data_IF_353066081605
#
_entry.id   IF_353066081605
#
_cell.length_a   1.000
_cell.length_b   1.000
_cell.length_c   1.000
_cell.angle_alpha   90.00
_cell.angle_beta   90.00
_cell.angle_gamma   90.00
#
_symmetry.space_group_name_H-M   'P 1'
#
loop_
_entity.id
_entity.type
_entity.pdbx_description
1 polymer ?
#
# COMPACT_ATOMS: atom_id res chain seq x y z
N UNK A 1 -6.58 -4.49 -81.17
CA UNK A 1 -5.65 -4.85 -81.55
C UNK A 1 -4.36 -4.77 -80.63
N UNK A 2 -3.61 -6.20 -80.31
CA UNK A 2 -2.23 -6.73 -79.91
C UNK A 2 -1.76 -5.74 -78.89
N UNK A 3 -0.86 -6.31 -77.84
CA UNK A 3 -0.47 -7.38 -77.60
C UNK A 3 -0.75 -7.66 -75.60
N UNK A 4 -0.70 -8.76 -75.47
CA UNK A 4 -0.04 -9.12 -73.59
C UNK A 4 1.38 -9.43 -74.34
N UNK A 5 2.02 -9.11 -72.41
CA UNK A 5 3.25 -9.72 -72.27
C UNK A 5 3.84 -9.79 -70.91
N UNK A 6 3.52 -11.55 -70.37
CA UNK A 6 3.61 -11.83 -69.18
C UNK A 6 4.96 -11.61 -68.64
N UNK A 7 5.23 -11.30 -67.42
CA UNK A 7 6.32 -11.34 -66.81
C UNK A 7 6.26 -11.68 -65.35
N UNK A 8 6.66 -12.76 -64.65
CA UNK A 8 6.34 -12.97 -62.86
C UNK A 8 7.27 -12.37 -62.50
N UNK A 9 6.96 -11.16 -61.67
CA UNK A 9 7.77 -10.75 -60.29
C UNK A 9 7.84 -11.44 -59.58
N UNK A 10 9.57 -11.85 -59.64
CA UNK A 10 10.24 -12.65 -58.54
C UNK A 10 9.74 -11.92 -57.17
N UNK A 11 9.00 -12.84 -56.37
CA UNK A 11 9.10 -12.73 -54.82
C UNK A 11 10.15 -12.50 -54.45
N UNK A 12 10.98 -11.94 -53.37
CA UNK A 12 12.17 -12.34 -52.81
C UNK A 12 11.75 -13.23 -51.35
N UNK A 13 12.25 -14.03 -51.20
CA UNK A 13 12.55 -14.92 -50.12
C UNK A 13 12.99 -14.77 -49.52
N UNK A 14 13.09 -14.49 -48.00
CA UNK A 14 13.57 -14.65 -46.60
C UNK A 14 15.51 -14.18 -46.70
N UNK A 15 15.36 -13.17 -45.67
CA UNK A 15 16.69 -13.20 -45.07
C UNK A 15 16.56 -12.26 -43.58
N UNK A 16 15.68 -12.94 -42.71
CA UNK A 16 16.00 -12.39 -41.49
C UNK A 16 16.91 -12.98 -40.82
N UNK A 17 18.10 -12.33 -40.40
CA UNK A 17 19.08 -12.84 -40.02
C UNK A 17 18.44 -12.30 -38.30
N UNK A 18 17.83 -12.88 -37.74
CA UNK A 18 18.08 -13.22 -36.11
C UNK A 18 19.29 -12.94 -35.39
N UNK A 19 19.80 -11.89 -35.44
CA UNK A 19 21.31 -12.09 -35.07
C UNK A 19 21.43 -11.94 -33.29
N UNK A 20 22.60 -12.30 -32.93
CA UNK A 20 22.81 -12.73 -31.16
C UNK A 20 22.53 -11.51 -30.17
N UNK A 21 22.49 -10.04 -31.34
CA UNK A 21 22.19 -9.31 -30.40
C UNK A 21 20.73 -9.16 -29.60
N UNK A 22 19.56 -9.85 -29.94
CA UNK A 22 18.60 -9.82 -30.01
C UNK A 22 18.37 -10.79 -28.68
N UNK A 23 18.69 -11.67 -29.12
CA UNK A 23 18.84 -12.36 -27.02
C UNK A 23 19.58 -12.20 -26.24
N UNK A 24 20.42 -10.73 -26.06
CA UNK A 24 21.30 -10.38 -25.10
C UNK A 24 20.52 -9.46 -24.44
N UNK A 25 19.49 -9.14 -25.63
CA UNK A 25 18.45 -7.76 -25.01
C UNK A 25 17.60 -8.24 -23.83
N UNK A 26 17.05 -9.80 -24.16
CA UNK A 26 16.04 -10.15 -23.69
C UNK A 26 16.28 -10.80 -22.48
N UNK A 27 17.66 -10.95 -22.36
CA UNK A 27 18.08 -11.76 -21.19
C UNK A 27 18.70 -10.61 -19.99
N UNK A 28 19.09 -9.79 -20.78
CA UNK A 28 19.37 -8.50 -19.92
C UNK A 28 18.42 -8.01 -18.92
N UNK A 29 16.82 -7.74 -20.20
CA UNK A 29 15.71 -7.33 -19.43
C UNK A 29 15.15 -8.25 -18.42
N UNK A 30 15.54 -9.54 -18.49
CA UNK A 30 14.71 -10.54 -17.94
C UNK A 30 15.40 -10.22 -16.14
N UNK A 31 16.88 -10.32 -16.36
CA UNK A 31 17.81 -10.83 -15.06
C UNK A 31 17.45 -9.34 -14.37
N UNK A 32 17.21 -7.74 -14.90
CA UNK A 32 17.20 -6.53 -14.40
C UNK A 32 15.87 -6.59 -13.56
N UNK A 33 14.35 -7.44 -14.22
CA UNK A 33 13.08 -7.53 -14.07
C UNK A 33 13.57 -8.46 -12.06
N UNK A 34 14.21 -9.69 -12.73
CA UNK A 34 13.85 -10.63 -11.29
C UNK A 34 15.22 -9.53 -10.45
N UNK A 35 15.90 -8.83 -11.02
CA UNK A 35 16.82 -8.57 -9.72
C UNK A 35 15.91 -7.56 -8.75
N UNK A 36 14.97 -6.32 -9.81
CA UNK A 36 13.97 -5.68 -9.09
C UNK A 36 12.82 -6.33 -8.09
N UNK A 37 12.37 -7.12 -8.43
CA UNK A 37 11.68 -7.91 -7.53
C UNK A 37 12.44 -8.75 -6.10
N UNK A 38 13.74 -9.25 -6.57
CA UNK A 38 14.22 -9.43 -5.50
C UNK A 38 14.31 -8.51 -4.50
N UNK A 39 15.00 -7.50 -4.38
CA UNK A 39 15.12 -6.04 -3.85
C UNK A 39 14.10 -5.37 -3.70
N UNK A 40 12.99 -5.70 -4.10
CA UNK A 40 11.53 -5.12 -3.95
C UNK A 40 11.20 -6.54 -2.36
N UNK A 41 11.22 -7.69 -2.90
CA UNK A 41 11.21 -9.00 -2.13
C UNK A 41 11.75 -8.14 -0.62
N UNK A 42 13.11 -8.56 -0.44
CA UNK A 42 14.13 -7.76 0.34
C UNK A 42 13.73 -6.70 1.18
N UNK A 43 13.42 -5.94 0.24
CA UNK A 43 12.77 -4.14 1.37
C UNK A 43 11.07 -5.18 2.02
N UNK A 44 10.51 -5.55 1.78
CA UNK A 44 9.53 -5.87 2.13
C UNK A 44 9.30 -6.69 3.58
N UNK A 45 10.57 -7.78 3.22
CA UNK A 45 11.11 -8.74 4.51
C UNK A 45 11.57 -7.29 5.95
N UNK A 46 12.63 -7.25 5.21
CA UNK A 46 13.04 -6.07 5.82
C UNK A 46 11.84 -4.94 6.37
N UNK A 47 11.23 -4.65 5.75
CA UNK A 47 10.14 -3.38 6.85
C UNK A 47 9.00 -3.82 7.74
N UNK A 48 8.70 -4.97 7.60
CA UNK A 48 7.43 -5.77 8.20
C UNK A 48 8.42 -6.62 9.32
N UNK A 49 9.16 -7.48 9.36
CA UNK A 49 9.89 -8.06 9.87
C UNK A 49 11.34 -8.55 10.81
N UNK A 50 11.83 -7.30 9.94
CA UNK A 50 13.28 -7.28 10.85
C UNK A 50 13.54 -5.82 11.34
N UNK A 51 13.47 -4.57 10.25
CA UNK A 51 13.82 -3.48 10.86
C UNK A 51 12.50 -2.33 10.72
N UNK A 52 11.53 -2.87 11.39
CA UNK A 52 10.01 -1.80 11.09
C UNK A 52 10.19 -0.31 11.29
N UNK A 53 11.17 -0.32 12.14
CA UNK A 53 11.53 1.45 12.76
C UNK A 53 12.58 2.01 11.61
N UNK A 54 13.40 0.91 10.87
CA UNK A 54 14.09 1.77 10.07
C UNK A 54 13.79 1.43 8.22
N UNK A 55 12.17 1.15 8.33
CA UNK A 55 11.78 1.67 6.96
C UNK A 55 12.52 2.87 6.11
N UNK A 56 12.12 3.81 6.68
CA UNK A 56 12.00 5.43 5.54
C UNK A 56 13.78 4.97 5.07
N UNK A 57 14.91 4.63 5.71
CA UNK A 57 15.90 4.15 5.63
C UNK A 57 16.38 3.11 4.66
N UNK A 58 16.09 2.10 4.69
CA UNK A 58 15.63 0.77 3.84
C UNK A 58 15.30 0.78 2.77
N UNK A 59 13.87 1.65 3.15
CA UNK A 59 12.95 2.32 1.44
C UNK A 59 13.96 3.09 0.32
N UNK A 60 14.61 3.93 1.12
CA UNK A 60 15.43 4.74 0.60
C UNK A 60 16.00 4.23 -0.24
N UNK A 61 16.77 3.17 0.35
CA UNK A 61 18.06 2.44 -0.05
C UNK A 61 17.45 1.57 -1.31
N UNK A 62 16.70 1.09 -1.23
CA UNK A 62 16.15 -0.45 -2.02
C UNK A 62 15.51 0.73 -3.38
N UNK A 63 15.08 2.11 -3.32
CA UNK A 63 14.42 3.02 -4.40
C UNK A 63 16.17 3.35 -4.79
N UNK A 64 17.17 3.64 -4.30
CA UNK A 64 18.25 3.91 -4.42
C UNK A 64 18.82 2.51 -5.37
N UNK A 65 19.33 1.53 -4.98
CA UNK A 65 18.98 0.30 -5.61
C UNK A 65 18.27 -0.24 -7.21
N UNK A 66 17.20 -0.06 -6.50
CA UNK A 66 15.92 -0.23 -7.81
C UNK A 66 16.62 1.25 -9.20
N UNK A 67 16.51 1.84 -8.88
CA UNK A 67 16.99 2.92 -9.78
C UNK A 67 18.20 3.00 -10.74
N UNK A 68 19.44 2.57 -9.85
CA UNK A 68 20.39 1.90 -10.23
C UNK A 68 20.34 1.13 -11.22
N UNK A 69 19.80 -0.11 -10.95
CA UNK A 69 19.31 -1.19 -11.72
C UNK A 69 19.15 -0.89 -12.89
N UNK A 70 17.70 -0.16 -12.63
CA UNK A 70 17.12 0.59 -13.69
C UNK A 70 17.46 1.24 -15.13
N UNK A 71 18.99 1.90 -14.28
CA UNK A 71 19.44 3.05 -14.80
C UNK A 71 20.61 2.26 -15.69
N UNK A 72 20.71 1.25 -15.34
CA UNK A 72 21.97 0.58 -16.09
C UNK A 72 21.25 -0.74 -16.64
N UNK A 73 20.25 -0.96 -16.84
CA UNK A 73 19.40 -1.96 -18.14
C UNK A 73 19.11 -0.92 -19.20
N UNK A 74 19.54 0.53 -18.96
CA UNK A 74 19.00 1.77 -20.31
C UNK A 74 17.61 2.17 -20.02
N UNK A 75 16.90 2.14 -18.82
CA UNK A 75 15.55 2.60 -18.69
C UNK A 75 15.64 4.42 -18.64
N UNK A 76 15.25 4.88 -19.38
CA UNK A 76 15.01 6.64 -19.30
C UNK A 76 14.21 7.14 -18.26
N UNK A 77 14.84 8.52 -17.67
CA UNK A 77 13.70 9.04 -17.14
C UNK A 77 12.70 9.02 -17.41
N UNK A 78 11.93 9.09 -18.65
CA UNK A 78 10.67 9.10 -19.57
C UNK A 78 9.81 7.78 -18.91
N UNK A 79 10.66 6.21 -18.92
CA UNK A 79 10.32 5.32 -18.74
C UNK A 79 9.86 5.01 -17.58
N UNK A 80 10.72 5.63 -16.71
CA UNK A 80 10.47 5.53 -15.31
C UNK A 80 9.44 6.59 -14.92
N UNK A 81 9.11 7.81 -15.59
CA UNK A 81 7.76 8.64 -15.14
C UNK A 81 8.19 9.69 -14.75
N UNK A 82 9.52 9.98 -14.59
CA UNK A 82 9.80 11.26 -13.91
C UNK A 82 10.06 12.67 -14.90
N UNK A 83 9.05 12.61 -15.51
CA UNK A 83 8.95 13.87 -16.74
C UNK A 83 7.97 14.75 -16.48
N UNK A 84 7.07 13.92 -16.73
CA UNK A 84 5.77 15.00 -16.69
C UNK A 84 4.94 15.35 -15.14
N UNK A 85 6.39 16.09 -14.63
CA UNK A 85 6.38 16.60 -12.81
C UNK A 85 4.91 17.65 -12.65
N UNK A 86 5.00 19.00 -13.44
CA UNK A 86 4.24 19.46 -13.30
C UNK A 86 2.82 19.38 -13.52
N UNK A 87 2.46 18.60 -14.76
CA UNK A 87 0.93 17.85 -15.11
C UNK A 87 1.08 16.93 -13.30
N UNK A 88 1.76 15.89 -13.27
CA UNK A 88 1.51 14.88 -12.15
C UNK A 88 1.14 16.15 -11.09
N UNK A 89 1.69 16.71 -10.99
CA UNK A 89 1.49 17.96 -9.45
C UNK A 89 0.13 18.38 -9.62
N UNK A 90 -0.51 18.78 -10.59
CA UNK A 90 -1.76 19.23 -11.11
C UNK A 90 -2.42 18.16 -10.92
N UNK A 91 -2.59 17.00 -11.05
CA UNK A 91 -3.62 15.68 -10.75
C UNK A 91 -3.50 15.04 -9.47
N UNK A 92 -2.44 14.86 -9.11
CA UNK A 92 -2.13 14.67 -8.08
C UNK A 92 -2.74 15.68 -6.64
N UNK A 93 -2.38 16.60 -6.82
CA UNK A 93 -2.42 17.49 -5.91
C UNK A 93 -4.21 17.50 -5.66
N UNK A 94 -4.92 18.53 -6.67
CA UNK A 94 -6.29 17.82 -7.05
C UNK A 94 -6.89 16.80 -6.54
N UNK A 95 -6.78 15.75 -6.85
CA UNK A 95 -6.81 14.21 -5.70
C UNK A 95 -6.44 14.06 -4.59
N UNK A 96 -5.56 14.55 -3.96
CA UNK A 96 -5.25 15.02 -2.92
C UNK A 96 -6.17 16.09 -1.72
N UNK A 97 -6.35 17.05 -2.57
CA UNK A 97 -7.47 17.83 -2.22
C UNK A 97 -8.59 17.53 -2.25
N UNK A 98 -9.29 16.42 -3.24
CA UNK A 98 -10.51 15.90 -3.00
C UNK A 98 -10.28 14.21 -1.70
N UNK A 99 -9.66 13.93 -1.56
CA UNK A 99 -9.51 13.38 -0.57
C UNK A 99 -9.20 14.02 0.73
N UNK A 100 -9.16 14.95 1.02
CA UNK A 100 -9.02 15.78 2.17
C UNK A 100 -10.16 16.05 2.29
N UNK A 101 -10.97 16.50 1.14
CA UNK A 101 -12.16 16.98 1.57
C UNK A 101 -13.29 15.99 1.81
N UNK A 102 -13.24 14.63 1.11
CA UNK A 102 -13.50 13.50 1.54
C UNK A 102 -13.60 13.24 3.25
N UNK A 103 -12.81 13.47 3.48
CA UNK A 103 -12.27 13.08 5.10
C UNK A 103 -13.23 14.56 5.77
N UNK A 104 -12.86 15.39 5.46
CA UNK A 104 -13.85 16.81 6.23
C UNK A 104 -14.95 16.36 6.12
N UNK A 105 -15.24 16.11 5.17
CA UNK A 105 -16.95 16.05 5.11
C UNK A 105 -17.99 14.61 5.78
N UNK A 106 -16.52 13.55 5.75
CA UNK A 106 -16.92 12.07 6.68
C UNK A 106 -17.31 12.67 8.14
N UNK A 107 -15.73 13.68 8.60
CA UNK A 107 -15.92 14.32 9.98
C UNK A 107 -17.13 14.99 10.54
N UNK A 108 -17.77 15.90 9.39
CA UNK A 108 -18.24 17.16 9.42
C UNK A 108 -20.12 16.53 10.10
N UNK A 109 -20.41 15.09 9.10
CA UNK A 109 -21.45 13.92 9.34
C UNK A 109 -21.34 13.00 11.11
N UNK A 110 -21.87 13.26 11.83
CA UNK A 110 -21.98 13.04 13.15
C UNK A 110 -22.01 11.36 13.12
N UNK A 111 -22.77 10.97 12.36
CA UNK A 111 -23.10 9.07 11.82
C UNK A 111 -21.46 8.38 11.25
N UNK A 112 -20.81 9.64 10.52
CA UNK A 112 -19.70 8.70 9.64
C UNK A 112 -17.86 9.16 11.05
N UNK A 113 -18.53 9.62 11.99
CA UNK A 113 -17.56 9.84 12.82
C UNK A 113 -16.36 8.71 13.40
N UNK A 114 -17.16 7.45 13.46
CA UNK A 114 -16.83 6.12 14.35
C UNK A 114 -15.85 5.47 13.23
N UNK A 115 -15.74 5.64 11.82
CA UNK A 115 -15.22 5.06 10.55
C UNK A 115 -13.92 6.05 10.63
N UNK A 116 -13.51 7.39 11.36
CA UNK A 116 -12.59 8.22 11.03
C UNK A 116 -11.31 8.14 12.23
N UNK A 117 -12.02 7.40 13.70
CA UNK A 117 -11.42 7.27 15.01
C UNK A 117 -10.66 6.10 14.54
N UNK A 118 -9.55 6.51 14.67
CA UNK A 118 -8.42 5.21 14.50
C UNK A 118 -7.79 5.15 15.86
N UNK A 119 -8.12 4.33 16.80
CA UNK A 119 -7.50 4.10 18.09
C UNK A 119 -6.20 3.87 17.74
N UNK A 120 -5.47 3.56 17.11
CA UNK A 120 -4.22 3.31 16.40
C UNK A 120 -3.30 4.34 16.35
N UNK A 121 -3.65 5.56 15.26
CA UNK A 121 -3.45 6.82 15.21
C UNK A 121 -4.03 7.61 16.48
N UNK A 122 -4.67 7.40 17.55
CA UNK A 122 -5.07 8.26 18.82
C UNK A 122 -3.62 7.66 20.03
N UNK A 123 -3.50 6.35 19.81
CA UNK A 123 -2.62 5.84 20.69
C UNK A 123 -1.32 6.63 21.03
N UNK A 124 -1.00 6.61 19.65
CA UNK A 124 0.30 7.63 18.87
C UNK A 124 0.48 8.85 19.77
N UNK A 125 1.70 9.35 20.18
CA UNK A 125 1.98 10.50 20.54
C UNK A 125 1.77 11.35 19.57
N UNK A 126 1.83 12.53 19.30
CA UNK A 126 1.67 13.92 18.46
C UNK A 126 2.61 14.01 17.36
N UNK A 127 3.97 14.25 18.27
CA UNK A 127 5.42 13.92 17.43
C UNK A 127 5.28 12.76 17.01
N UNK A 128 4.39 11.24 17.40
CA UNK A 128 4.97 10.12 16.22
C UNK A 128 3.77 9.65 15.30
N UNK A 129 2.76 10.37 15.55
CA UNK A 129 1.88 10.64 14.54
C UNK A 129 2.57 11.52 12.96
N UNK A 130 2.86 12.57 13.18
CA UNK A 130 3.53 13.51 12.63
C UNK A 130 4.83 12.62 12.12
N UNK A 131 5.81 12.43 12.35
CA UNK A 131 7.04 11.42 11.99
C UNK A 131 6.26 9.98 11.61
N UNK A 132 5.07 9.69 11.76
CA UNK A 132 4.40 8.58 10.39
C UNK A 132 3.99 9.51 9.42
N UNK A 133 3.15 10.37 9.47
CA UNK A 133 2.08 11.30 8.17
C UNK A 133 3.67 11.78 7.57
N UNK A 134 4.69 12.34 8.03
CA UNK A 134 5.51 13.27 7.01
C UNK A 134 6.62 12.27 6.71
N UNK A 135 7.14 11.54 7.76
CA UNK A 135 8.56 11.15 7.29
C UNK A 135 8.46 9.35 6.81
N UNK A 136 7.36 8.63 7.96
CA UNK A 136 7.23 7.67 7.70
C UNK A 136 6.60 6.79 6.45
N UNK A 137 5.56 7.68 6.13
CA UNK A 137 4.79 7.06 4.78
C UNK A 137 5.31 7.80 3.85
N UNK A 138 5.64 9.23 3.47
CA UNK A 138 6.34 9.38 2.23
C UNK A 138 7.27 8.22 1.91
N UNK A 139 8.02 8.32 2.81
CA UNK A 139 9.40 7.93 2.25
C UNK A 139 9.84 6.01 3.15
N UNK A 140 9.30 5.84 3.88
CA UNK A 140 9.33 4.89 3.98
C UNK A 140 8.16 3.45 3.39
N UNK A 141 7.46 3.82 2.64
CA UNK A 141 5.75 3.55 1.97
C UNK A 141 6.12 3.87 0.81
N UNK A 142 5.40 5.02 0.89
CA UNK A 142 5.07 5.74 -0.87
C UNK A 142 6.62 5.89 -2.17
N UNK A 143 7.46 6.40 -1.52
CA UNK A 143 8.62 6.62 -2.71
C UNK A 143 9.30 5.19 -2.92
N UNK A 144 9.37 4.33 -2.33
CA UNK A 144 9.77 2.68 -2.78
C UNK A 144 8.52 2.25 -3.33
N UNK A 145 7.60 2.46 -3.03
CA UNK A 145 5.81 1.52 -3.79
C UNK A 145 5.94 2.18 -5.15
N UNK A 146 5.59 3.77 -5.22
CA UNK A 146 5.69 4.40 -6.42
C UNK A 146 6.86 4.39 -7.26
N UNK A 147 7.99 4.43 -6.97
CA UNK A 147 9.54 3.89 -8.00
C UNK A 147 9.89 2.59 -8.72
N UNK A 148 9.20 1.52 -7.47
CA UNK A 148 9.64 0.31 -7.24
C UNK A 148 8.47 -0.09 -8.12
N UNK A 149 7.32 -0.36 -8.43
CA UNK A 149 6.29 -0.55 -9.06
C UNK A 149 6.01 -0.03 -9.94
N UNK A 150 5.47 1.54 -10.37
CA UNK A 150 5.15 2.29 -11.14
C UNK A 150 5.78 2.80 -12.11
N UNK A 151 7.72 2.86 -11.60
CA UNK A 151 9.36 3.34 -11.91
C UNK A 151 9.39 2.26 -12.83
N UNK A 152 10.05 1.01 -11.85
CA UNK A 152 11.09 0.30 -12.38
C UNK A 152 10.40 -0.74 -12.87
N UNK A 153 9.37 -1.38 -11.98
CA UNK A 153 8.70 -2.84 -12.64
C UNK A 153 7.91 -2.44 -14.14
N UNK A 154 7.03 -1.54 -14.19
CA UNK A 154 6.35 -1.08 -14.99
C UNK A 154 7.43 -0.63 -16.00
N UNK A 155 8.54 -0.18 -16.01
CA UNK A 155 8.83 0.41 -17.25
C UNK A 155 9.71 -0.86 -17.59
N UNK A 156 10.23 -1.99 -16.93
CA UNK A 156 10.72 -3.25 -17.33
C UNK A 156 9.94 -3.77 -18.11
N UNK A 157 8.97 -4.12 -17.37
CA UNK A 157 7.81 -4.64 -18.47
C UNK A 157 7.27 -4.29 -19.92
N UNK A 158 6.93 -2.40 -19.61
CA UNK A 158 6.18 -1.97 -20.50
C UNK A 158 6.93 -1.74 -21.50
N UNK A 159 8.41 -2.14 -21.53
CA UNK A 159 9.64 -2.08 -22.82
C UNK A 159 9.92 -3.09 -23.11
N UNK A 160 9.13 -4.50 -22.38
CA UNK A 160 9.56 -5.80 -22.94
C UNK A 160 8.34 -6.64 -23.33
N UNK A 161 7.11 -6.55 -22.83
CA UNK A 161 5.85 -7.22 -22.97
C UNK A 161 4.62 -5.78 -23.43
N UNK A 162 4.88 -4.76 -23.04
CA UNK A 162 4.37 -3.93 -23.63
C UNK A 162 2.91 -2.98 -22.41
N UNK A 163 2.65 -2.32 -22.42
CA UNK A 163 1.96 -1.64 -21.66
C UNK A 163 0.59 -2.45 -21.04
N UNK A 164 -0.16 -3.44 -21.61
CA UNK A 164 -1.16 -3.97 -20.98
C UNK A 164 -0.97 -4.88 -19.81
N UNK A 165 0.59 -5.34 -20.05
CA UNK A 165 1.03 -6.60 -19.54
C UNK A 165 1.77 -5.68 -18.54
N UNK A 166 2.30 -4.57 -18.52
CA UNK A 166 3.12 -3.96 -17.60
C UNK A 166 2.42 -3.47 -16.15
N UNK A 167 1.09 -3.36 -16.86
CA UNK A 167 -0.40 -2.76 -15.67
C UNK A 167 -0.88 -3.98 -14.92
N UNK A 168 -0.98 -5.05 -15.49
CA UNK A 168 -1.32 -6.64 -14.81
C UNK A 168 0.00 -7.00 -13.77
N UNK A 169 1.23 -7.24 -14.38
CA UNK A 169 1.96 -7.47 -13.59
C UNK A 169 2.18 -6.90 -12.63
N UNK A 170 2.77 -5.71 -12.90
CA UNK A 170 3.10 -4.46 -11.56
C UNK A 170 1.76 -4.33 -10.32
N UNK A 171 0.77 -4.60 -11.53
CA UNK A 171 -0.28 -4.40 -9.92
C UNK A 171 -0.87 -5.54 -9.27
N UNK A 172 -0.35 -6.96 -10.19
CA UNK A 172 -0.62 -8.39 -9.10
C UNK A 172 0.50 -8.56 -8.51
N UNK A 173 1.96 -8.07 -8.51
CA UNK A 173 2.91 -8.08 -7.54
C UNK A 173 2.56 -6.61 -6.43
N UNK A 174 2.10 -5.79 -6.59
CA UNK A 174 1.61 -4.80 -5.52
C UNK A 174 0.67 -5.59 -5.06
N UNK A 175 -0.21 -5.77 -6.15
CA UNK A 175 -1.17 -6.80 -4.57
C UNK A 175 -0.67 -7.53 -3.54
N UNK A 176 0.37 -8.40 -4.42
CA UNK A 176 1.08 -9.73 -3.49
C UNK A 176 1.88 -8.90 -2.45
N UNK A 177 2.51 -7.59 -2.62
CA UNK A 177 3.23 -6.92 -1.67
C UNK A 177 3.03 -6.55 -0.14
N UNK A 178 1.26 -6.49 -0.19
CA UNK A 178 0.72 -6.07 0.81
C UNK A 178 0.21 -7.87 1.83
N UNK A 179 0.52 -8.88 1.08
CA UNK A 179 -0.27 -10.01 2.46
C UNK A 179 1.08 -9.84 3.77
N UNK A 180 2.07 -10.04 3.86
CA UNK A 180 2.75 -9.51 5.49
C UNK A 180 2.04 -8.13 6.17
N UNK A 181 1.91 -7.20 5.65
CA UNK A 181 0.69 -5.83 5.91
C UNK A 181 -0.37 -6.66 6.18
N UNK A 182 -0.98 -7.34 5.47
CA UNK A 182 -2.46 -7.94 6.09
C UNK A 182 -2.63 -8.89 6.99
N UNK A 183 -1.41 -9.65 7.24
CA UNK A 183 -1.40 -10.70 8.33
C UNK A 183 -1.42 -10.12 9.28
N UNK A 184 -0.58 -8.69 9.42
CA UNK A 184 -0.35 -8.20 10.32
C UNK A 184 -1.32 -7.40 11.14
N UNK A 185 -2.07 -6.81 9.87
CA UNK A 185 -3.19 -6.15 10.30
C UNK A 185 -4.87 -6.90 10.62
N UNK A 186 -4.63 -8.44 9.56
CA UNK A 186 -6.01 -9.63 11.07
C UNK A 186 -5.48 -9.86 12.27
N UNK A 187 -4.04 -10.04 12.57
CA UNK A 187 -3.62 -10.43 13.87
C UNK A 187 -3.59 -9.09 15.21
N UNK A 188 -3.75 -7.59 14.34
CA UNK A 188 -3.99 -6.47 15.27
C UNK A 188 -5.68 -6.36 15.65
N UNK A 189 -6.97 -6.95 14.54
CA UNK A 189 -8.09 -6.53 14.52
C UNK A 189 -8.98 -7.60 14.54
N UNK A 190 -9.52 -7.97 15.18
CA UNK A 190 -10.56 -9.05 16.04
C UNK A 190 -11.65 -8.63 15.04
N UNK A 191 -12.24 -7.74 15.32
CA UNK A 191 -13.46 -7.15 14.35
C UNK A 191 -13.42 -7.50 12.89
N UNK A 192 -12.40 -6.86 12.14
CA UNK A 192 -12.13 -7.73 10.60
C UNK A 192 -11.83 -9.11 10.88
N UNK A 193 -11.54 -9.92 11.33
CA UNK A 193 -11.61 -11.32 11.35
C UNK A 193 -12.61 -11.77 11.29
N UNK A 194 -13.66 -11.61 12.46
CA UNK A 194 -15.11 -11.52 12.53
C UNK A 194 -15.92 -11.55 11.10
N UNK A 195 -15.70 -10.00 10.34
CA UNK A 195 -16.35 -9.70 9.46
C UNK A 195 -15.94 -10.56 8.81
N UNK A 196 -14.39 -11.22 8.24
CA UNK A 196 -14.31 -12.20 7.51
C UNK A 196 -15.05 -13.44 7.61
N UNK A 197 -15.20 -13.44 9.08
CA UNK A 197 -15.79 -14.86 9.18
C UNK A 197 -17.28 -14.88 8.68
N UNK A 198 -17.59 -13.90 8.36
CA UNK A 198 -19.40 -13.66 8.24
C UNK A 198 -20.37 -13.31 9.28
N UNK A 199 -19.44 -13.05 10.54
CA UNK A 199 -20.26 -12.34 11.62
C UNK A 199 -20.78 -11.37 11.79
N UNK A 200 -22.28 -10.56 11.76
CA UNK A 200 -22.59 -9.73 11.73
C UNK A 200 -22.17 -8.98 13.06
N UNK A 201 -21.81 -7.69 12.68
CA UNK A 201 -20.92 -6.99 13.80
C UNK A 201 -22.48 -6.79 14.58
N UNK A 202 -22.67 -7.43 16.21
CA UNK A 202 -23.33 -7.35 17.26
C UNK A 202 -23.86 -5.85 17.11
N UNK A 203 -24.82 -5.59 16.54
CA UNK A 203 -25.73 -4.20 16.83
C UNK A 203 -25.05 -3.31 15.99
N UNK A 204 -25.27 -3.49 14.78
CA UNK A 204 -25.24 -2.09 13.78
C UNK A 204 -25.97 -2.41 12.66
N UNK A 205 -26.91 -1.39 12.41
CA UNK A 205 -28.05 -1.61 11.53
C UNK A 205 -27.75 -1.34 10.00
N UNK A 206 -28.69 -2.19 8.84
CA UNK A 206 -28.04 -2.63 7.82
C UNK A 206 -28.37 -1.12 6.60
N UNK A 207 -26.89 -0.50 6.43
CA UNK A 207 -27.15 0.29 5.33
C UNK A 207 -25.96 1.15 5.30
N UNK A 208 -24.74 1.02 4.69
CA UNK A 208 -23.70 1.39 4.20
C UNK A 208 -23.59 1.44 3.26
N UNK A 209 -23.17 3.01 2.23
CA UNK A 209 -23.20 2.45 1.07
C UNK A 209 -21.72 2.05 0.51
N UNK A 210 -21.64 1.10 -0.84
CA UNK A 210 -20.10 1.19 -1.09
C UNK A 210 -19.12 1.61 -1.75
N UNK A 211 -19.21 3.32 -0.76
CA UNK A 211 -18.16 4.18 -0.69
C UNK A 211 -17.35 3.85 0.51
N UNK A 212 -17.47 2.97 1.63
CA UNK A 212 -16.04 2.60 2.76
C UNK A 212 -15.83 1.85 1.97
N UNK A 213 -15.39 1.13 1.33
CA UNK A 213 -14.26 -0.12 0.68
C UNK A 213 -12.74 0.81 0.27
N UNK A 214 -13.20 2.25 -0.15
CA UNK A 214 -11.95 3.01 -0.66
C UNK A 214 -11.28 3.24 0.60
N UNK A 215 -11.92 3.82 1.83
CA UNK A 215 -10.97 4.30 2.69
C UNK A 215 -10.38 3.11 3.93
N UNK A 216 -11.28 2.00 3.04
CA UNK A 216 -10.62 0.45 4.30
C UNK A 216 -9.06 -0.21 4.04
N UNK A 217 -8.89 0.37 2.54
CA UNK A 217 -7.83 0.14 1.49
C UNK A 217 -6.85 1.25 1.85
N UNK A 218 -7.05 2.53 2.01
CA UNK A 218 -6.26 3.48 2.69
C UNK A 218 -5.52 3.15 3.78
N UNK A 219 -6.44 2.97 4.93
CA UNK A 219 -6.38 2.31 6.67
C UNK A 219 -5.43 1.15 6.38
N UNK A 220 -5.63 0.15 5.65
CA UNK A 220 -4.63 -1.16 5.58
C UNK A 220 -3.35 -0.82 5.54
N UNK A 221 -2.76 0.06 4.56
CA UNK A 221 -1.58 0.45 3.99
C UNK A 221 -0.62 1.02 5.35
N UNK A 222 -2.05 2.14 6.03
CA UNK A 222 -0.99 2.77 6.95
C UNK A 222 -1.11 1.48 8.54
N UNK A 223 -1.62 0.88 8.69
CA UNK A 223 -1.72 0.00 9.36
C UNK A 223 -0.76 -0.89 9.93
N UNK A 224 -0.06 -0.69 8.50
CA UNK A 224 1.14 -1.89 8.73
C UNK A 224 2.55 -1.55 9.49
N UNK A 225 2.35 -0.11 9.55
CA UNK A 225 3.40 0.57 9.95
C UNK A 225 3.77 1.00 11.78
N UNK A 226 2.38 0.64 11.74
CA UNK A 226 2.30 1.00 13.24
C UNK A 226 2.38 -0.09 14.61
N UNK A 227 2.65 -1.29 14.18
CA UNK A 227 2.75 -2.52 15.09
C UNK A 227 3.95 -2.25 15.77
N UNK A 228 4.17 -1.15 16.90
CA UNK A 228 5.11 -1.39 17.40
C UNK A 228 4.74 -1.66 19.17
N UNK A 229 5.43 -3.11 19.79
CA UNK A 229 4.81 -3.93 20.20
C UNK A 229 4.97 -3.07 21.39
N UNK A 230 4.47 -3.35 22.23
CA UNK A 230 3.66 -2.70 23.82
C UNK A 230 5.04 -2.92 24.63
N UNK A 231 6.16 -2.74 24.95
CA UNK A 231 6.94 -3.24 26.15
C UNK A 231 6.23 -3.62 27.35
N UNK A 232 6.23 -4.73 27.58
CA UNK A 232 5.94 -5.23 29.13
C UNK A 232 6.58 -4.45 30.05
N UNK A 233 5.62 -3.57 31.34
CA UNK A 233 6.87 -2.78 32.25
C UNK A 233 7.16 -4.09 32.94
N UNK A 234 8.00 -3.25 33.87
CA UNK A 234 8.96 -4.25 35.17
C UNK A 234 8.52 -4.63 36.49
N UNK A 235 8.59 -5.65 36.60
CA UNK A 235 8.34 -6.05 37.98
C UNK A 235 8.27 -5.42 38.85
N UNK A 236 7.68 -4.60 39.38
CA UNK A 236 8.23 -3.84 40.66
C UNK A 236 8.95 -4.56 41.96
N UNK A 237 9.68 -4.33 42.76
CA UNK A 237 9.62 -4.85 44.13
C UNK A 237 9.08 -4.79 44.77
N UNK A 238 8.34 -4.85 46.03
CA UNK A 238 7.99 -4.66 47.23
C UNK A 238 7.66 -3.22 47.81
N UNK A 239 6.18 -3.62 48.19
CA UNK A 239 5.94 -2.21 49.14
C UNK A 239 5.12 -2.47 50.56
N UNK A 240 5.55 -2.21 51.33
CA UNK A 240 5.46 -2.97 53.04
C UNK A 240 3.48 -2.84 53.02
N UNK A 241 3.51 -3.82 54.15
CA UNK A 241 1.88 -4.07 54.31
C UNK A 241 1.43 -3.12 55.21
N UNK A 242 0.12 -2.44 54.99
CA UNK A 242 -1.00 -1.32 55.34
C UNK A 242 -2.38 -2.78 55.48
N UNK A 243 -2.89 -2.40 56.51
CA UNK A 243 -4.46 -3.09 57.07
C UNK A 243 -5.45 -3.16 56.62
N UNK A 244 -5.77 -4.14 56.25
CA UNK A 244 -7.07 -3.95 55.24
C UNK A 244 -8.61 -3.40 55.80
N UNK A 245 -8.62 -2.84 54.55
CA UNK A 245 -10.27 -2.33 54.55
C UNK A 245 -11.18 -3.03 54.00
N UNK A 246 -12.30 -2.80 54.06
CA UNK A 246 -13.59 -3.79 54.15
C UNK A 246 -13.61 -4.01 52.75
N UNK A 247 -14.00 -5.68 52.27
CA UNK A 247 -13.74 -5.84 50.92
C UNK A 247 -14.57 -5.52 49.90
N UNK A 248 -14.22 -4.80 49.47
CA UNK A 248 -14.98 -4.08 48.04
C UNK A 248 -15.24 -5.24 47.11
N UNK A 249 -17.05 -5.21 46.61
CA UNK A 249 -17.20 -6.16 45.62
C UNK A 249 -16.37 -6.40 44.59
N UNK A 250 -16.17 -7.58 44.30
CA UNK A 250 -15.26 -8.13 43.11
C UNK A 250 -15.44 -7.59 42.02
N UNK A 251 -14.28 -7.01 41.28
CA UNK A 251 -14.46 -6.15 40.47
C UNK A 251 -14.71 -7.26 39.21
N UNK A 252 -15.45 -6.22 38.13
CA UNK A 252 -15.99 -7.29 37.42
C UNK A 252 -15.14 -8.31 36.58
N UNK A 253 -15.87 -9.47 35.94
CA UNK A 253 -14.64 -10.69 35.12
C UNK A 253 -14.37 -9.65 34.12
N UNK A 254 -12.69 -9.29 33.98
CA UNK A 254 -12.47 -9.03 32.75
C UNK A 254 -12.71 -9.57 31.36
N UNK A 255 -13.34 -9.48 30.23
CA UNK A 255 -14.05 -9.97 29.71
C UNK A 255 -13.05 -10.84 28.74
N UNK A 256 -13.44 -12.21 28.56
CA UNK A 256 -12.27 -13.68 27.99
C UNK A 256 -11.91 -12.22 26.93
N UNK A 257 -10.28 -12.47 26.69
CA UNK A 257 -9.71 -12.08 25.26
C UNK A 257 -10.46 -12.50 24.22
N UNK A 258 -10.64 -11.85 23.08
CA UNK A 258 -11.31 -12.74 21.83
C UNK A 258 -10.45 -13.64 21.24
N UNK A 259 -11.20 -15.18 21.17
CA UNK A 259 -10.56 -15.90 20.83
C UNK A 259 -9.48 -15.65 19.46
N UNK A 260 -8.19 -15.89 19.35
CA UNK A 260 -7.32 -15.61 17.83
C UNK A 260 -8.13 -15.84 16.55
N UNK A 261 -8.15 -15.52 15.59
CA UNK A 261 -8.30 -15.29 14.46
C UNK A 261 -7.62 -16.52 13.85
N UNK A 262 -9.15 -17.54 13.08
CA UNK A 262 -8.37 -18.63 12.63
C UNK A 262 -7.84 -18.70 11.07
N UNK A 263 -6.95 -19.60 10.80
CA UNK A 263 -6.18 -19.40 9.54
C UNK A 263 -6.94 -18.90 8.30
N UNK A 264 -8.08 -19.93 8.48
CA UNK A 264 -9.46 -19.36 7.04
C UNK A 264 -9.73 -17.71 7.12
N UNK A 265 -9.70 -17.30 8.25
CA UNK A 265 -9.64 -15.57 8.63
C UNK A 265 -8.83 -14.36 8.03
N UNK A 266 -7.90 -14.99 8.19
CA UNK A 266 -6.28 -14.49 7.72
C UNK A 266 -6.82 -14.55 6.99
N UNK A 267 -6.49 -15.75 5.82
CA UNK A 267 -6.66 -15.71 4.61
C UNK A 267 -7.76 -14.97 3.91
N UNK A 268 -8.72 -14.63 4.47
CA UNK A 268 -9.94 -14.24 3.74
C UNK A 268 -9.58 -12.81 3.68
N UNK A 269 -8.65 -12.32 4.97
CA UNK A 269 -8.35 -11.20 5.40
C UNK A 269 -6.72 -10.36 3.73
N UNK A 270 -6.00 -11.05 4.37
CA UNK A 270 -5.20 -11.57 3.53
C UNK A 270 -5.62 -11.50 1.65
N UNK A 271 -6.53 -12.37 0.97
CA UNK A 271 -6.92 -12.28 -0.30
C UNK A 271 -7.52 -10.43 -0.53
N UNK A 272 -8.69 -10.63 0.43
CA UNK A 272 -9.28 -9.09 0.14
C UNK A 272 -8.64 -8.04 0.06
N UNK A 273 -7.34 -8.37 1.01
CA UNK A 273 -6.01 -7.13 0.62
C UNK A 273 -5.50 -7.01 -0.66
N UNK A 274 -4.96 -7.90 -0.65
CA UNK A 274 -4.28 -8.58 -2.15
C UNK A 274 -5.46 -7.95 -3.29
N UNK A 275 -6.31 -8.48 -3.56
CA UNK A 275 -7.08 -7.96 -4.50
C UNK A 275 -7.31 -6.52 -4.61
N UNK A 276 -8.02 -6.34 -3.39
CA UNK A 276 -7.89 -4.50 -3.73
C UNK A 276 -7.03 -3.41 -3.51
N UNK A 277 -5.58 -3.84 -3.26
CA UNK A 277 -4.53 -3.24 -3.45
C UNK A 277 -4.06 -3.55 -5.13
N UNK A 278 -4.19 -4.49 -5.71
CA UNK A 278 -3.89 -4.83 -6.90
C UNK A 278 -4.83 -3.86 -7.52
N UNK A 279 -6.28 -3.98 -7.46
CA UNK A 279 -7.10 -3.15 -8.37
C UNK A 279 -6.31 -1.43 -8.31
N UNK A 280 -6.08 -1.03 -7.08
CA UNK A 280 -5.66 0.35 -6.87
C UNK A 280 -3.91 0.48 -7.39
N UNK A 281 -3.37 -0.39 -7.62
CA UNK A 281 -2.26 -0.64 -8.35
C UNK A 281 -2.23 -0.36 -10.05
N UNK A 282 -3.53 -0.49 -10.24
CA UNK A 282 -4.18 -0.45 -11.61
C UNK A 282 -4.07 0.59 -11.85
N UNK A 283 -5.17 1.34 -11.04
CA UNK A 283 -5.56 3.03 -10.94
C UNK A 283 -4.21 3.48 -10.72
N UNK A 284 -3.10 3.51 -10.11
CA UNK A 284 -2.39 4.21 -9.77
C UNK A 284 -1.00 4.16 -11.57
N UNK A 285 -1.33 2.88 -11.96
CA UNK A 285 -0.68 2.87 -13.19
C UNK A 285 -1.11 3.79 -14.24
N UNK A 286 -2.55 3.66 -13.99
CA UNK A 286 -3.33 4.95 -15.14
C UNK A 286 -3.06 6.42 -14.61
N UNK A 287 -2.83 7.00 -13.21
CA UNK A 287 -2.31 7.96 -13.20
C UNK A 287 -1.07 7.95 -13.56
N UNK A 288 -0.09 7.49 -13.25
CA UNK A 288 1.18 7.21 -13.76
C UNK A 288 1.26 8.00 -15.20
N UNK A 289 0.59 6.90 -16.52
CA UNK A 289 0.53 7.22 -17.34
C UNK A 289 0.09 8.69 -17.88
N UNK A 290 -1.37 9.20 -17.05
CA UNK A 290 -1.38 10.98 -17.45
C UNK A 290 -0.52 11.51 -16.75
N UNK A 291 0.33 11.65 -15.50
CA UNK A 291 0.80 12.76 -15.07
C UNK A 291 2.11 12.05 -14.60
N UNK A 292 2.86 11.10 -15.05
CA UNK A 292 4.06 10.53 -14.27
C UNK A 292 4.00 10.12 -12.88
N UNK A 293 5.36 9.73 -12.31
CA UNK A 293 4.91 9.27 -10.57
C UNK A 293 4.40 10.45 -9.80
N UNK A 294 4.66 11.85 -10.01
CA UNK A 294 4.08 12.49 -9.00
C UNK A 294 2.82 12.75 -8.72
N UNK A 295 2.16 12.08 -9.60
CA UNK A 295 0.12 11.67 -9.72
C UNK A 295 -0.49 10.74 -8.48
N UNK A 296 0.08 9.82 -9.01
CA UNK A 296 0.31 8.72 -7.85
C UNK A 296 0.92 8.99 -6.75
N UNK A 297 1.99 9.21 -6.77
CA UNK A 297 2.51 9.60 -5.32
C UNK A 297 1.70 10.85 -4.42
N UNK A 298 1.38 11.77 -5.05
CA UNK A 298 0.24 12.39 -4.21
C UNK A 298 -0.91 11.90 -3.63
N UNK A 299 -1.35 11.25 -4.20
CA UNK A 299 -2.70 11.10 -3.62
C UNK A 299 -2.39 9.66 -3.30
N UNK A 300 -1.26 8.94 -3.03
CA UNK A 300 -0.87 7.83 -2.09
C UNK A 300 -0.50 8.35 -0.70
N UNK A 301 0.43 9.46 -0.68
CA UNK A 301 0.36 9.84 0.68
C UNK A 301 -0.52 11.06 1.06
N UNK A 302 -1.53 11.56 0.32
CA UNK A 302 -2.79 12.26 0.88
C UNK A 302 -4.00 11.25 1.53
N UNK A 303 -3.62 9.94 0.80
CA UNK A 303 -4.84 8.65 1.74
C UNK A 303 -4.29 8.42 2.66
N UNK A 304 -2.86 8.07 2.89
CA UNK A 304 -2.19 7.13 4.03
C UNK A 304 -1.73 8.27 5.33
N UNK A 305 -1.51 9.56 5.04
CA UNK A 305 -1.09 10.39 5.59
C UNK A 305 -2.29 11.41 6.57
N UNK A 306 -3.53 11.81 5.85
CA UNK A 306 -4.49 12.41 6.43
C UNK A 306 -5.09 11.65 7.19
N UNK A 307 -5.57 10.24 7.12
CA UNK A 307 -5.95 9.21 8.33
C UNK A 307 -5.07 10.08 9.57
N UNK A 308 -4.06 9.91 9.97
CA UNK A 308 -3.31 10.65 11.25
C UNK A 308 -3.87 11.58 11.67
N UNK A 309 -4.02 12.77 10.28
CA UNK A 309 -4.68 14.11 10.76
C UNK A 309 -6.18 14.07 11.30
N UNK A 310 -7.02 13.26 10.37
CA UNK A 310 -7.89 12.92 10.60
C UNK A 310 -8.90 12.51 11.98
N UNK A 311 -8.13 11.47 12.45
CA UNK A 311 -8.15 10.81 13.71
C UNK A 311 -8.22 11.78 14.43
N UNK A 312 -7.40 13.11 14.74
CA UNK A 312 -7.02 13.78 15.84
C UNK A 312 -7.98 14.67 15.49
N UNK A 313 -8.18 15.26 14.93
CA UNK A 313 -9.75 16.43 14.70
C UNK A 313 -11.36 15.88 14.66
N UNK A 314 -11.43 14.26 14.65
CA UNK A 314 -12.60 14.28 15.23
C UNK A 314 -13.24 14.41 16.23
N UNK A 315 -14.09 14.93 16.77
CA UNK A 315 -14.79 15.26 18.09
C UNK A 315 -15.34 14.29 18.45
N UNK A 316 -15.05 13.95 19.83
CA UNK A 316 -15.69 13.06 20.51
C UNK A 316 -17.40 12.41 21.14
N UNK A 317 -17.37 10.81 20.87
CA UNK A 317 -18.61 11.02 21.03
C UNK A 317 -19.10 11.78 22.24
N UNK A 318 -20.35 12.31 22.36
CA UNK A 318 -20.77 12.77 23.80
C UNK A 318 -21.03 11.15 24.23
N UNK A 319 -21.18 11.48 25.69
CA UNK A 319 -21.43 10.36 26.66
C UNK A 319 -22.75 9.99 26.31
N UNK A 320 -23.17 8.56 26.18
CA UNK A 320 -24.57 8.63 26.31
C UNK A 320 -25.31 9.01 27.79
N UNK A 321 -26.66 9.30 26.88
CA UNK A 321 -27.47 9.97 27.50
C UNK A 321 -28.27 8.73 28.41
#
# INVERSE_FOLDING_TARGET
MCAVNGGPAAVPAAGGSGGPAAAGGSREGATALAGAVAVLAAANVLNNRMAPRLAPLTSAAATGALLALARRSGLSWTELGFTEGRRGLRIGGALAAAVAVAYGAGIAIPATRRFFRDERALSLSRARALEEALLQVPVGTVLLEEVGFRGVLYGLLARSHGTPAAVAVSSALFGLWHVLPAIDMAAANPALSALAAGEAPGGAAPGAPASASASASASASASASASVGVARPPEAAGTPSVPAAPSAPAPPVAPEPPAAPSAADTARVVAGSVVSTGIAGALFCGLRRRGGLAAPALLHVATNSLGYLFARIAPGEPPPR
#
